data_IF_618064066995
#
_entry.id   IF_618064066995
#
_cell.length_a   1.000
_cell.length_b   1.000
_cell.length_c   1.000
_cell.angle_alpha   90.00
_cell.angle_beta   90.00
_cell.angle_gamma   90.00
#
_symmetry.space_group_name_H-M   'P 1'
#
loop_
_entity.id
_entity.type
_entity.pdbx_description
1 polymer ?
#
# COMPACT_ATOMS: atom_id res chain seq x y z
N UNK A 1 -2.93 10.39 15.08
CA UNK A 1 -2.16 9.94 13.83
C UNK A 1 -1.93 10.83 12.75
N UNK A 2 -1.51 11.42 12.14
CA UNK A 2 -2.22 12.18 11.37
C UNK A 2 -0.89 12.40 9.90
N UNK A 3 -0.83 11.75 8.73
CA UNK A 3 -0.16 12.37 7.84
C UNK A 3 0.63 13.65 7.72
N UNK A 4 -0.18 14.94 7.79
CA UNK A 4 0.25 16.01 7.54
C UNK A 4 1.49 16.48 7.81
N UNK A 5 2.58 16.10 8.50
CA UNK A 5 3.51 16.18 8.79
C UNK A 5 5.18 15.55 7.84
N UNK A 6 4.71 14.42 7.38
CA UNK A 6 5.63 13.64 6.72
C UNK A 6 5.05 14.11 5.02
N UNK A 7 3.47 14.14 5.04
CA UNK A 7 3.11 15.29 3.46
C UNK A 7 3.74 16.39 3.27
N UNK A 8 4.08 17.31 4.65
CA UNK A 8 4.96 18.94 4.13
C UNK A 8 5.94 18.44 3.90
N UNK A 9 6.99 17.35 4.91
CA UNK A 9 8.20 17.20 4.27
C UNK A 9 8.72 16.65 2.88
N UNK A 10 8.08 15.71 2.03
CA UNK A 10 7.50 14.97 0.95
C UNK A 10 7.67 16.59 0.12
N UNK A 11 7.07 17.05 0.38
CA UNK A 11 6.76 17.98 -0.49
C UNK A 11 7.52 19.53 -0.77
N UNK A 12 8.42 19.44 0.17
CA UNK A 12 9.90 20.61 0.37
C UNK A 12 10.67 19.84 -0.41
N UNK A 13 10.80 18.60 0.03
CA UNK A 13 12.18 17.62 -0.46
C UNK A 13 11.48 16.82 -2.02
N UNK A 14 10.66 17.63 -2.56
CA UNK A 14 10.13 16.52 -4.17
C UNK A 14 9.75 17.83 -4.81
N UNK A 15 9.98 18.30 -6.35
CA UNK A 15 9.00 19.07 -7.32
C UNK A 15 7.89 18.20 -7.60
N UNK A 16 6.98 17.32 -6.49
CA UNK A 16 6.09 16.11 -6.76
C UNK A 16 4.78 16.68 -7.22
N UNK A 17 4.49 16.84 -8.46
CA UNK A 17 2.61 17.52 -8.67
C UNK A 17 1.49 16.50 -7.97
N UNK A 18 1.63 15.55 -7.93
CA UNK A 18 0.94 14.17 -7.83
C UNK A 18 0.79 14.11 -6.73
N UNK A 19 -0.60 14.54 -6.16
CA UNK A 19 -0.86 14.07 -4.65
C UNK A 19 -0.82 12.94 -4.31
N UNK A 20 -1.57 11.79 -5.05
CA UNK A 20 -1.56 10.25 -4.83
C UNK A 20 0.49 9.61 -4.51
N UNK A 21 1.08 10.47 -5.34
CA UNK A 21 2.26 10.26 -5.17
C UNK A 21 2.83 10.24 -3.93
N UNK A 22 2.89 12.10 -3.69
CA UNK A 22 3.17 12.62 -2.46
C UNK A 22 2.74 11.99 -1.01
N UNK A 23 1.72 11.77 -1.02
CA UNK A 23 0.82 10.79 0.01
C UNK A 23 1.04 9.77 0.31
N UNK A 24 1.60 9.03 -0.71
CA UNK A 24 1.88 7.38 -1.11
C UNK A 24 3.20 7.18 -0.32
N UNK A 25 4.18 8.14 -0.44
CA UNK A 25 5.57 8.59 -0.05
C UNK A 25 5.14 8.82 1.48
N UNK A 26 4.73 9.40 1.57
CA UNK A 26 4.07 10.26 3.12
C UNK A 26 3.87 8.72 4.21
N UNK A 27 2.85 7.95 3.66
CA UNK A 27 2.89 6.94 4.06
C UNK A 27 4.03 6.02 4.27
N UNK A 28 4.71 5.76 3.21
CA UNK A 28 5.80 5.19 3.67
C UNK A 28 6.75 5.56 4.75
N UNK A 29 6.76 6.91 4.85
CA UNK A 29 7.36 7.28 6.09
C UNK A 29 7.11 7.29 7.01
N UNK A 30 5.51 7.33 7.49
CA UNK A 30 4.25 6.97 8.57
C UNK A 30 4.92 6.01 9.34
N UNK A 31 4.64 4.39 8.44
CA UNK A 31 5.15 3.41 8.33
C UNK A 31 6.59 3.23 9.25
N UNK A 32 7.20 3.55 7.99
CA UNK A 32 8.60 3.40 9.03
C UNK A 32 9.18 4.18 10.44
N UNK A 33 8.61 5.02 10.56
CA UNK A 33 9.08 5.57 11.75
C UNK A 33 7.48 5.14 13.16
N UNK A 34 6.50 5.46 12.65
CA UNK A 34 5.51 4.86 13.72
C UNK A 34 4.86 3.47 13.84
N UNK A 35 5.36 2.77 12.88
CA UNK A 35 4.82 0.95 13.42
C UNK A 35 5.56 -0.20 13.92
N UNK A 36 5.93 -1.05 14.54
CA UNK A 36 6.88 -1.94 13.92
C UNK A 36 6.20 -3.25 13.12
N UNK A 37 7.61 -3.92 12.94
CA UNK A 37 7.20 -5.25 12.00
C UNK A 37 6.38 -6.17 12.38
N UNK A 38 5.08 -6.44 12.17
CA UNK A 38 4.42 -6.93 12.39
C UNK A 38 4.34 -8.51 12.51
N UNK A 39 5.36 -9.05 11.61
CA UNK A 39 6.03 -10.20 12.00
C UNK A 39 7.03 -10.17 13.33
N UNK A 40 8.10 -10.07 13.43
CA UNK A 40 9.27 -9.87 14.88
C UNK A 40 8.67 -8.69 15.86
N UNK A 41 8.15 -7.39 15.65
CA UNK A 41 7.99 -6.75 16.57
C UNK A 41 8.85 -6.03 16.46
N UNK A 42 9.87 -5.57 16.09
CA UNK A 42 10.86 -5.14 15.71
C UNK A 42 11.00 -3.83 15.09
N UNK A 43 11.27 -2.47 15.75
CA UNK A 43 11.35 -0.79 14.72
C UNK A 43 12.08 -0.93 13.27
N UNK A 44 13.26 -2.29 13.27
CA UNK A 44 14.25 -1.41 12.14
C UNK A 44 14.06 -2.06 10.93
N UNK A 45 12.99 -1.11 9.97
CA UNK A 45 12.71 -0.98 8.79
C UNK A 45 13.78 -0.12 7.77
N UNK A 46 14.33 -0.09 6.84
CA UNK A 46 14.66 -0.07 5.68
C UNK A 46 13.72 0.38 4.64
N UNK A 47 13.86 1.63 3.60
CA UNK A 47 12.95 1.66 2.62
C UNK A 47 13.55 1.19 1.21
N UNK A 48 13.25 0.44 0.12
CA UNK A 48 13.91 0.08 -0.87
C UNK A 48 13.68 0.96 -1.88
N UNK A 49 14.48 0.45 -3.23
CA UNK A 49 15.04 1.58 -3.73
C UNK A 49 13.86 2.43 -4.55
N UNK A 50 13.52 3.77 -4.57
CA UNK A 50 12.65 4.07 -5.91
C UNK A 50 12.03 2.88 -7.08
N UNK A 51 10.83 2.52 -7.13
CA UNK A 51 10.74 2.00 -8.12
C UNK A 51 10.96 0.54 -8.28
N UNK A 52 11.44 0.12 -6.83
CA UNK A 52 11.76 -1.64 -7.45
C UNK A 52 10.37 -2.11 -7.10
N UNK A 53 10.41 -3.17 -8.10
CA UNK A 53 8.74 -3.51 -7.92
C UNK A 53 8.37 -4.41 -6.61
N UNK A 54 7.14 -4.38 -6.43
CA UNK A 54 6.40 -4.52 -5.23
C UNK A 54 6.39 -4.61 -3.60
N UNK A 55 7.76 -4.00 -3.48
CA UNK A 55 8.25 -3.41 -1.86
C UNK A 55 8.45 -1.82 -1.68
N UNK A 56 8.18 -1.72 -0.83
CA UNK A 56 8.56 -0.02 -0.34
C UNK A 56 9.38 -0.12 1.01
N UNK A 57 9.14 -1.30 1.71
CA UNK A 57 9.66 -1.62 3.19
C UNK A 57 10.39 -2.65 2.92
N UNK A 58 11.49 -3.17 3.84
CA UNK A 58 11.98 -3.92 4.93
C UNK A 58 12.22 -4.02 5.57
N UNK A 59 11.76 -5.07 6.15
CA UNK A 59 12.24 -5.07 7.99
C UNK A 59 13.73 -5.86 8.26
N UNK A 60 14.76 -5.18 8.36
CA UNK A 60 16.38 -6.07 8.36
C UNK A 60 16.25 -6.70 9.83
N UNK A 61 15.92 -6.96 10.66
CA UNK A 61 15.54 -8.07 11.61
C UNK A 61 15.15 -9.59 11.64
N UNK A 62 14.14 -9.36 10.32
CA UNK A 62 13.40 -10.28 9.92
C UNK A 62 13.16 -10.44 8.07
N UNK A 63 14.10 -9.74 7.73
CA UNK A 63 13.99 -9.46 6.53
C UNK A 63 12.72 -9.71 5.51
N UNK A 64 11.37 -9.62 6.45
CA UNK A 64 10.37 -9.24 5.71
C UNK A 64 9.77 -8.15 5.19
N UNK A 65 9.47 -8.58 3.54
CA UNK A 65 9.01 -7.50 2.61
C UNK A 65 7.68 -7.03 3.08
N UNK A 66 7.59 -5.46 2.74
CA UNK A 66 6.39 -5.07 2.69
C UNK A 66 5.92 -3.73 1.89
N UNK A 67 4.49 -4.10 0.77
CA UNK A 67 3.96 -3.28 0.14
C UNK A 67 3.30 -2.12 1.11
N UNK A 68 3.21 -0.74 0.89
CA UNK A 68 2.75 -0.03 1.26
C UNK A 68 1.52 0.57 0.71
N UNK A 69 -0.11 0.53 0.65
CA UNK A 69 -0.56 1.23 0.44
C UNK A 69 -1.45 2.46 0.89
N UNK A 70 -1.59 3.68 0.57
CA UNK A 70 -2.86 4.53 1.11
C UNK A 70 -3.56 4.80 0.06
N UNK A 71 -4.90 4.59 0.84
CA UNK A 71 -6.20 4.61 0.31
C UNK A 71 -7.12 5.70 1.06
N UNK A 72 -7.80 7.00 0.86
CA UNK A 72 -9.08 7.26 1.04
C UNK A 72 -10.16 6.93 1.61
N UNK A 73 -10.34 6.88 2.60
CA UNK A 73 -11.30 6.58 2.95
C UNK A 73 -12.43 7.03 4.15
N UNK A 74 -13.26 7.05 3.89
CA UNK A 74 -14.54 7.05 5.17
C UNK A 74 -14.59 6.41 6.61
N UNK A 75 -14.89 6.55 7.69
CA UNK A 75 -15.25 5.61 8.77
C UNK A 75 -16.19 5.04 8.35
N UNK A 76 -16.83 5.30 7.81
CA UNK A 76 -18.29 4.33 7.24
C UNK A 76 -17.90 3.30 6.56
N UNK A 77 -17.37 3.49 5.85
CA UNK A 77 -15.86 3.05 4.47
C UNK A 77 -15.23 1.46 4.89
N UNK A 78 -14.31 2.56 6.13
CA UNK A 78 -13.77 1.44 6.85
C UNK A 78 -14.76 0.36 8.40
N UNK A 79 -15.67 0.81 8.63
CA UNK A 79 -16.47 -0.17 9.41
C UNK A 79 -16.87 -1.45 8.06
N UNK A 80 -17.64 -0.94 7.20
CA UNK A 80 -18.08 -1.52 6.57
C UNK A 80 -17.01 -3.27 5.84
N UNK A 81 -15.43 -2.45 5.52
CA UNK A 81 -14.29 -3.40 5.10
C UNK A 81 -14.27 -4.12 6.19
N UNK A 82 -14.40 -3.84 7.82
CA UNK A 82 -14.16 -4.36 8.54
C UNK A 82 -15.17 -5.64 8.79
N UNK A 83 -16.56 -5.30 8.28
CA UNK A 83 -17.20 -6.31 8.30
C UNK A 83 -17.70 -7.23 7.81
N UNK A 84 -16.89 -7.32 6.48
CA UNK A 84 -17.00 -7.90 5.15
C UNK A 84 -15.66 -8.34 5.80
N UNK A 85 -14.78 -8.26 6.49
CA UNK A 85 -13.13 -9.03 6.35
C UNK A 85 -12.41 -8.52 5.08
N UNK A 86 -12.88 -7.95 3.98
CA UNK A 86 -12.61 -7.86 2.45
C UNK A 86 -12.17 -6.61 2.30
N UNK A 87 -11.19 -6.27 1.13
CA UNK A 87 -10.96 -4.97 0.74
C UNK A 87 -10.22 -5.10 -0.06
N UNK A 88 -10.77 -3.88 -1.62
CA UNK A 88 -10.52 -3.83 -2.85
C UNK A 88 -9.43 -3.10 -3.11
N UNK A 89 -8.80 -3.14 -3.86
CA UNK A 89 -7.74 -1.96 -4.48
C UNK A 89 -6.81 -2.10 -5.76
N UNK A 90 -6.84 -1.10 -6.35
CA UNK A 90 -5.89 -0.54 -7.60
C UNK A 90 -3.98 -1.45 -7.41
N UNK A 91 -3.83 -2.54 -8.08
CA UNK A 91 -2.50 -3.01 -7.88
C UNK A 91 -1.48 -2.60 -9.29
N UNK A 92 -0.24 -3.04 -9.14
CA UNK A 92 0.22 -2.13 -10.36
C UNK A 92 -0.12 -2.93 -11.50
N UNK A 93 1.16 -3.40 -12.28
CA UNK A 93 0.99 -4.23 -13.86
C UNK A 93 0.49 -5.47 -13.33
N UNK A 94 -0.40 -6.03 -14.25
CA UNK A 94 -1.08 -7.37 -13.57
C UNK A 94 0.07 -8.06 -14.29
N UNK A 95 0.98 -8.51 -15.02
CA UNK A 95 1.68 -9.76 -15.00
C UNK A 95 3.26 -9.64 -14.23
N UNK A 96 3.25 -8.49 -13.39
CA UNK A 96 3.99 -7.93 -12.21
C UNK A 96 3.76 -8.62 -11.38
N UNK A 97 2.44 -8.16 -10.70
CA UNK A 97 1.97 -8.02 -9.48
C UNK A 97 1.76 -9.87 -9.62
N UNK A 98 1.38 -10.77 -10.57
CA UNK A 98 0.81 -12.22 -10.25
C UNK A 98 2.46 -12.87 -10.04
N UNK A 99 3.17 -12.78 -10.81
CA UNK A 99 4.56 -12.81 -10.59
C UNK A 99 5.14 -12.85 -8.91
N UNK A 100 4.80 -11.65 -8.76
CA UNK A 100 5.23 -11.66 -7.32
C UNK A 100 4.94 -11.76 -6.58
N UNK A 101 3.50 -12.35 -6.10
CA UNK A 101 3.05 -12.83 -5.05
C UNK A 101 4.13 -14.48 -4.58
N UNK A 102 4.84 -14.97 -5.53
CA UNK A 102 6.02 -15.57 -4.85
C UNK A 102 6.58 -15.24 -4.07
N UNK A 103 6.95 -13.88 -3.73
CA UNK A 103 8.04 -13.48 -3.16
C UNK A 103 7.57 -12.84 -1.63
N UNK A 104 6.48 -13.37 -1.32
CA UNK A 104 6.10 -13.56 0.22
C UNK A 104 6.09 -12.17 0.88
N UNK A 105 5.67 -11.16 -0.02
CA UNK A 105 5.36 -9.85 0.17
C UNK A 105 4.12 -9.18 1.46
N UNK A 106 4.42 -9.01 2.15
CA UNK A 106 2.61 -8.53 3.31
C UNK A 106 2.81 -7.14 2.48
N UNK A 107 1.35 -6.69 3.15
CA UNK A 107 0.75 -5.50 2.47
C UNK A 107 0.33 -4.79 3.82
N UNK A 108 0.89 -3.26 3.76
CA UNK A 108 0.36 -2.40 4.98
C UNK A 108 -0.50 -1.36 4.12
N UNK A 109 -1.73 -1.14 4.44
CA UNK A 109 -2.62 -0.10 4.20
C UNK A 109 -3.09 0.62 5.10
N UNK A 110 -2.46 2.30 5.16
CA UNK A 110 -3.07 3.09 5.24
C UNK A 110 -4.45 3.71 5.02
N UNK A 111 -5.37 3.93 5.48
CA UNK A 111 -6.66 4.33 5.18
C UNK A 111 -7.03 5.73 6.35
N UNK A 112 -7.16 6.54 5.29
CA UNK A 112 -6.88 8.16 5.84
C UNK A 112 -7.96 9.32 5.42
N UNK A 113 -8.36 9.72 6.21
CA UNK A 113 -9.55 10.81 5.75
C UNK A 113 -8.80 11.84 5.03
N UNK A 114 -9.21 12.23 3.49
CA UNK A 114 -8.91 13.29 2.52
C UNK A 114 -8.69 14.87 3.00
N UNK A 115 -9.48 14.62 3.61
CA UNK A 115 -9.42 16.69 4.29
C UNK A 115 -8.16 17.31 4.82
N UNK A 116 -8.25 15.94 6.30
CA UNK A 116 -7.37 16.39 7.06
C UNK A 116 -6.42 15.39 7.26
N UNK A 117 -6.17 14.76 6.21
CA UNK A 117 -4.72 13.58 6.10
C UNK A 117 -4.70 12.64 7.47
N UNK A 118 -5.85 12.68 8.57
CA UNK A 118 -6.09 11.72 9.40
C UNK A 118 -5.88 10.40 9.23
N UNK A 119 -5.43 9.65 9.89
CA UNK A 119 -5.43 8.04 9.13
C UNK A 119 -6.17 7.87 10.61
N UNK A 120 -7.18 6.66 9.94
CA UNK A 120 -8.89 5.80 10.52
C UNK A 120 -8.31 4.97 10.86
N UNK A 121 -7.56 3.64 10.41
CA UNK A 121 -6.96 2.79 10.51
C UNK A 121 -5.82 1.76 9.61
N UNK A 122 -5.03 1.14 9.91
CA UNK A 122 -3.74 0.73 9.27
C UNK A 122 -4.30 -1.22 9.30
N UNK A 123 -4.43 -1.41 7.70
CA UNK A 123 -4.46 -2.83 7.63
C UNK A 123 -3.35 -3.27 7.13
N UNK A 124 -3.23 -4.78 8.01
CA UNK A 124 -2.59 -5.85 7.39
C UNK A 124 -2.75 -6.75 6.81
N UNK A 125 -2.10 -7.42 5.50
CA UNK A 125 -2.95 -8.68 4.92
C UNK A 125 -1.48 -9.38 4.59
N UNK A 126 -1.51 -10.24 5.83
CA UNK A 126 -0.32 -10.98 5.41
C UNK A 126 -0.69 -11.91 3.70
N UNK A 127 1.04 -12.11 3.22
CA UNK A 127 1.68 -12.90 1.67
C UNK A 127 0.49 -14.14 1.87
N UNK A 128 0.86 -15.09 2.76
CA UNK A 128 0.23 -16.21 2.75
C UNK A 128 -1.15 -16.40 2.52
N UNK A 129 -2.06 -15.28 2.28
CA UNK A 129 -4.09 -14.74 2.46
C UNK A 129 -3.63 -14.40 0.55
N UNK A 130 -2.86 -13.95 -0.16
CA UNK A 130 -2.45 -13.40 -1.17
C UNK A 130 -2.01 -14.81 -1.98
N UNK A 131 -3.48 -15.44 -3.14
CA UNK A 131 -3.08 -16.34 -4.25
C UNK A 131 -3.26 -15.39 -5.64
N UNK A 132 -3.42 -15.94 -6.43
CA UNK A 132 -3.56 -15.98 -8.09
C UNK A 132 -5.06 -14.89 -7.98
N UNK A 133 -5.87 -15.45 -7.32
CA UNK A 133 -7.56 -15.50 -7.17
C UNK A 133 -7.53 -13.72 -6.71
N UNK A 134 -6.73 -13.88 -5.76
CA UNK A 134 -6.59 -11.94 -5.40
C UNK A 134 -6.44 -10.94 -6.53
N UNK A 135 -5.94 -11.70 -7.91
CA UNK A 135 -5.59 -10.70 -8.82
C UNK A 135 -6.25 -10.76 -9.80
N UNK A 136 -6.82 -9.88 -10.37
CA UNK A 136 -7.85 -9.91 -11.40
C UNK A 136 -7.51 -8.53 -12.60
N UNK A 137 -7.10 -9.06 -13.83
CA UNK A 137 -6.82 -8.21 -15.08
C UNK A 137 -7.62 -6.99 -14.96
N UNK A 138 -7.23 -5.82 -14.99
CA UNK A 138 -7.76 -4.44 -16.02
C UNK A 138 -8.01 -4.42 -17.88
N UNK A 139 -8.73 -4.13 -18.28
CA UNK A 139 -9.24 -4.14 -19.08
C UNK A 139 -7.66 -2.89 -19.30
N UNK A 140 -6.76 -3.55 -20.69
CA UNK A 140 -5.85 -2.65 -21.21
C UNK A 140 -5.71 -0.97 -21.28
N UNK A 141 -4.50 -0.25 -21.06
CA UNK A 141 -5.17 1.48 -21.38
C UNK A 141 -5.08 1.78 -22.81
N UNK A 142 -6.15 2.32 -23.69
CA UNK A 142 -6.80 2.51 -25.14
C UNK A 142 -5.24 3.32 -25.50
N UNK A 143 -5.21 2.58 -26.91
CA UNK A 143 -4.23 3.15 -27.69
C UNK A 143 -3.61 4.54 -27.70
N UNK A 144 -4.60 5.25 -27.48
CA UNK A 144 -4.32 7.14 -27.12
C UNK A 144 -4.06 6.94 -26.10
N UNK A 145 -3.79 6.40 -25.02
CA UNK A 145 -3.29 6.42 -23.55
C UNK A 145 -2.02 6.50 -23.51
N UNK A 146 -1.00 7.61 -22.81
CA UNK A 146 0.70 7.71 -22.26
C UNK A 146 0.95 6.03 -22.47
N UNK A 147 0.69 5.03 -21.90
CA UNK A 147 0.95 4.04 -21.61
C UNK A 147 -0.10 3.14 -22.43
N UNK A 148 -0.21 2.93 -23.73
CA UNK A 148 -0.89 2.35 -24.52
C UNK A 148 -0.87 0.86 -24.36
N UNK A 149 -1.54 0.15 -24.14
CA UNK A 149 -1.64 -1.01 -23.65
C UNK A 149 -0.52 -1.76 -22.53
N UNK A 150 -0.36 -1.20 -21.18
CA UNK A 150 -0.26 -1.42 -20.14
C UNK A 150 -1.82 -1.56 -19.61
N UNK A 151 -1.49 -2.92 -19.17
CA UNK A 151 -2.58 -3.69 -18.33
C UNK A 151 -2.16 -3.51 -16.90
N UNK A 152 -3.14 -2.95 -16.00
CA UNK A 152 -2.99 -3.22 -14.59
C UNK A 152 -3.78 -4.39 -14.03
N UNK A 153 -3.86 -3.97 -12.58
CA UNK A 153 -5.10 -5.12 -11.65
C UNK A 153 -5.69 -4.45 -10.31
N UNK A 154 -6.79 -5.36 -10.35
CA UNK A 154 -7.47 -4.63 -9.25
C UNK A 154 -6.79 -6.12 -8.26
N UNK A 155 -6.47 -5.83 -6.92
CA UNK A 155 -6.46 -6.97 -6.11
C UNK A 155 -7.67 -7.01 -5.05
N UNK A 156 -8.06 -8.05 -4.45
CA UNK A 156 -9.00 -8.71 -3.27
C UNK A 156 -8.07 -9.17 -2.61
N UNK A 157 -8.52 -8.30 -1.47
CA UNK A 157 -7.54 -8.96 -0.05
C UNK A 157 -8.74 -9.14 0.75
N UNK A 158 -8.48 -11.02 1.63
CA UNK A 158 -9.37 -11.26 2.74
C UNK A 158 -8.41 -11.74 3.84
N UNK A 159 -9.26 -12.10 4.94
CA UNK A 159 -8.74 -12.18 6.09
C UNK A 159 -7.37 -10.93 6.40
N UNK A 160 -8.06 -9.62 6.56
CA UNK A 160 -7.63 -8.35 7.10
C UNK A 160 -7.32 -8.13 8.54
N UNK A 161 -5.99 -7.79 8.87
CA UNK A 161 -5.48 -7.71 10.30
C UNK A 161 -6.11 -6.43 10.47
N UNK A 162 -5.97 -5.61 11.39
CA UNK A 162 -6.35 -4.69 12.37
C UNK A 162 -5.08 -4.21 13.07
N UNK A 163 -4.30 -3.09 12.45
CA UNK A 163 -2.92 -2.85 13.27
C UNK A 163 -3.42 -1.69 14.64
N UNK A 164 -3.86 -0.64 13.75
CA UNK A 164 -4.63 0.26 14.68
C UNK A 164 -6.16 0.95 13.77
#
# INVERSE_FOLDING_TARGET
MELNKFISQVKENNNWKSESRIVGEACEYYIKNNIKCVRCNDNNFEKCKTNEQSKDLICISCNQKYQIKAKRATQKQVNNIKSKNTFNTIGGEYSTTLKNINDQIDYLIILYEKQSYKIINIFYIKSENINSNCIMPRKPLSITAKRAGWQGCNILFDNIQIII
#
